data_IF_123516554865
#
_entry.id   IF_123516554865
#
_cell.length_a   1.000
_cell.length_b   1.000
_cell.length_c   1.000
_cell.angle_alpha   90.00
_cell.angle_beta   90.00
_cell.angle_gamma   90.00
#
_symmetry.space_group_name_H-M   'P 1'
#
loop_
_entity.id
_entity.type
_entity.pdbx_description
1 polymer ?
#
# COMPACT_ATOMS: atom_id res chain seq x y z
N UNK A 1 -17.37 9.68 -3.66
CA UNK A 1 -18.56 9.47 -4.46
C UNK A 1 -19.02 8.38 -3.23
N UNK A 2 -19.07 8.66 -1.97
CA UNK A 2 -20.28 7.59 -1.28
C UNK A 2 -21.36 7.69 -0.68
N UNK A 3 -22.26 8.68 -1.22
CA UNK A 3 -23.12 9.04 -1.03
C UNK A 3 -24.51 8.27 -1.13
N UNK A 4 -24.10 7.44 -2.62
CA UNK A 4 -25.11 6.80 -3.07
C UNK A 4 -25.23 5.61 -2.27
N UNK A 5 -24.29 4.80 -2.37
CA UNK A 5 -24.83 3.26 -1.47
C UNK A 5 -25.87 3.76 -0.20
N UNK A 6 -25.09 4.74 0.69
CA UNK A 6 -25.51 5.02 1.97
C UNK A 6 -27.21 5.42 2.00
N UNK A 7 -27.15 6.07 0.69
CA UNK A 7 -28.97 6.64 0.71
C UNK A 7 -29.41 5.12 0.11
N UNK A 8 -28.83 4.27 -0.25
CA UNK A 8 -29.88 3.17 -1.26
C UNK A 8 -29.74 1.81 -0.31
N UNK A 9 -28.72 1.85 0.99
CA UNK A 9 -28.91 1.03 2.28
C UNK A 9 -29.95 1.90 3.11
N UNK A 10 -29.89 2.62 3.34
CA UNK A 10 -30.78 3.77 4.08
C UNK A 10 -32.63 3.38 3.43
N UNK A 11 -32.98 3.79 2.39
CA UNK A 11 -33.96 3.39 1.54
C UNK A 11 -34.78 1.81 1.48
N UNK A 12 -33.70 0.84 1.83
CA UNK A 12 -33.83 -0.27 1.33
C UNK A 12 -34.77 -1.11 2.80
N UNK A 13 -33.92 0.08 4.04
CA UNK A 13 -33.98 -0.65 5.55
C UNK A 13 -35.40 0.13 5.87
N UNK A 14 -36.05 1.32 5.49
CA UNK A 14 -36.93 2.07 5.70
C UNK A 14 -37.94 2.41 4.88
N UNK A 15 -38.18 1.55 3.28
CA UNK A 15 -39.31 1.49 2.73
C UNK A 15 -40.37 0.73 3.08
N UNK A 16 -41.64 0.68 3.71
CA UNK A 16 -42.75 0.34 3.59
C UNK A 16 -43.44 -0.54 4.01
N UNK A 17 -43.20 -0.43 5.88
CA UNK A 17 -43.51 -1.53 6.52
C UNK A 17 -44.21 -0.89 7.45
N UNK A 18 -44.93 -1.39 8.13
CA UNK A 18 -45.72 -0.96 9.21
C UNK A 18 -45.10 -1.47 10.66
N UNK A 19 -44.31 -0.36 11.01
CA UNK A 19 -44.10 -0.23 12.35
C UNK A 19 -44.13 -0.87 13.33
N UNK A 20 -43.00 -1.95 14.07
CA UNK A 20 -43.03 -2.18 15.30
C UNK A 20 -41.80 -1.48 16.16
N UNK A 21 -42.00 -0.93 17.15
CA UNK A 21 -40.43 -0.30 17.72
C UNK A 21 -39.24 -1.14 17.91
N UNK A 22 -39.77 -2.69 17.62
CA UNK A 22 -38.62 -3.65 18.01
C UNK A 22 -37.98 -3.58 16.42
N UNK A 23 -38.38 -3.47 15.21
CA UNK A 23 -38.09 -3.76 13.81
C UNK A 23 -37.22 -2.25 13.38
N UNK A 24 -37.64 -1.16 14.39
CA UNK A 24 -36.72 0.09 14.08
C UNK A 24 -35.51 -0.04 14.70
N UNK A 25 -35.64 -0.82 15.75
CA UNK A 25 -34.19 -1.03 16.61
C UNK A 25 -33.38 -1.70 16.27
N UNK A 26 -34.12 -3.28 15.41
CA UNK A 26 -33.15 -4.19 15.17
C UNK A 26 -32.30 -3.44 13.35
N UNK A 27 -33.30 -2.64 12.67
CA UNK A 27 -32.12 -2.29 11.32
C UNK A 27 -31.32 -0.79 12.09
N UNK A 28 -31.93 -0.36 12.80
CA UNK A 28 -31.22 1.06 13.49
C UNK A 28 -29.47 0.08 14.51
N UNK A 29 -29.77 -1.17 14.76
CA UNK A 29 -28.38 -2.02 14.99
C UNK A 29 -27.99 -2.01 13.99
N UNK A 30 -28.25 -2.65 12.98
CA UNK A 30 -27.78 -3.95 11.62
C UNK A 30 -27.15 -2.25 10.63
N UNK A 31 -27.76 -1.44 10.91
CA UNK A 31 -27.01 -0.03 10.25
C UNK A 31 -25.97 0.55 11.20
N UNK A 32 -26.06 0.74 11.91
CA UNK A 32 -24.69 0.67 13.02
C UNK A 32 -23.38 -0.02 12.98
N UNK A 33 -24.23 -1.34 12.71
CA UNK A 33 -22.71 -2.51 12.37
C UNK A 33 -22.57 -2.21 10.97
N UNK A 34 -23.16 -2.11 10.00
CA UNK A 34 -22.62 -2.48 8.66
C UNK A 34 -21.60 -0.75 8.73
N UNK A 35 -22.27 0.51 9.18
CA UNK A 35 -21.65 1.13 9.22
C UNK A 35 -19.90 1.43 9.86
N UNK A 36 -20.08 0.84 11.10
CA UNK A 36 -18.69 0.38 11.44
C UNK A 36 -17.72 -0.26 10.89
N UNK A 37 -18.76 -2.23 10.57
CA UNK A 37 -17.47 -2.50 9.45
C UNK A 37 -17.21 -1.77 8.36
N UNK A 38 -17.57 -0.88 7.95
CA UNK A 38 -17.17 -0.50 6.09
C UNK A 38 -16.22 0.54 6.86
N UNK A 39 -16.39 1.26 8.27
CA UNK A 39 -15.68 2.60 8.49
C UNK A 39 -14.24 1.81 9.24
N UNK A 40 -14.12 1.01 9.92
CA UNK A 40 -13.20 0.35 10.72
C UNK A 40 -12.66 -1.01 9.52
N UNK A 41 -13.14 -1.63 9.31
CA UNK A 41 -12.94 -3.17 9.08
C UNK A 41 -11.93 -2.42 7.75
N UNK A 42 -11.46 -2.15 7.15
CA UNK A 42 -10.71 -1.05 5.98
C UNK A 42 -9.01 -0.70 6.82
N UNK A 43 -9.41 -0.04 8.18
CA UNK A 43 -8.31 0.36 8.57
C UNK A 43 -7.65 -1.26 9.55
N UNK A 44 -8.35 -2.33 10.16
CA UNK A 44 -8.20 -3.31 10.68
C UNK A 44 -7.67 -4.42 9.10
N UNK A 45 -7.54 -4.79 8.21
CA UNK A 45 -6.59 -5.14 7.39
C UNK A 45 -5.79 -4.40 6.70
N UNK A 46 -5.56 -3.11 6.96
CA UNK A 46 -4.17 -2.80 6.71
C UNK A 46 -2.95 -3.15 7.39
N UNK A 47 -3.12 -3.53 8.62
CA UNK A 47 -2.22 -3.80 10.05
C UNK A 47 -1.56 -4.99 9.98
N UNK A 48 -2.79 -5.93 8.82
CA UNK A 48 -2.58 -7.37 9.19
C UNK A 48 -1.15 -7.87 8.84
N UNK A 49 -1.06 -7.52 7.53
CA UNK A 49 0.12 -8.55 6.77
C UNK A 49 1.60 -7.59 7.13
N UNK A 50 2.09 -6.82 8.66
CA UNK A 50 3.05 -6.73 9.00
C UNK A 50 3.14 -7.35 9.95
N UNK A 51 4.31 -8.17 9.65
CA UNK A 51 4.39 -9.22 11.08
C UNK A 51 5.40 -8.36 12.30
N UNK A 52 4.42 -9.13 13.62
CA UNK A 52 4.66 -8.24 15.03
C UNK A 52 5.86 -8.55 15.39
N UNK A 53 6.16 -7.07 15.89
CA UNK A 53 8.06 -6.74 15.97
C UNK A 53 9.07 -5.94 15.00
N UNK A 54 8.16 -5.53 13.56
CA UNK A 54 8.97 -4.90 12.79
C UNK A 54 8.33 -3.65 12.94
N UNK A 55 10.14 -2.20 13.06
CA UNK A 55 9.40 -1.33 13.35
C UNK A 55 8.29 -0.44 12.32
N UNK A 56 7.04 0.22 12.62
CA UNK A 56 6.77 0.68 11.62
C UNK A 56 7.25 2.16 11.57
N UNK A 57 8.42 2.07 11.45
CA UNK A 57 9.45 3.31 11.07
C UNK A 57 9.19 4.11 9.90
N UNK A 58 8.90 5.57 9.76
CA UNK A 58 8.24 6.14 8.65
C UNK A 58 9.02 5.79 6.88
N UNK A 59 10.53 5.71 7.45
CA UNK A 59 10.93 5.08 6.45
C UNK A 59 11.33 3.18 6.50
N UNK A 60 10.66 2.44 5.82
CA UNK A 60 10.93 0.96 5.44
C UNK A 60 12.27 0.94 4.42
N UNK A 61 13.20 0.08 4.48
CA UNK A 61 14.42 -0.51 3.73
C UNK A 61 14.44 -2.36 3.53
N UNK A 62 14.83 -2.49 2.45
CA UNK A 62 15.07 -4.06 2.25
C UNK A 62 16.30 -3.87 1.78
N UNK A 63 17.04 -5.12 1.59
CA UNK A 63 18.62 -5.56 0.91
C UNK A 63 18.04 -6.48 0.23
N UNK A 64 18.56 -6.30 -0.91
CA UNK A 64 18.75 -8.08 -1.31
C UNK A 64 19.80 -7.87 -2.82
N UNK A 65 20.67 -9.40 -3.02
CA UNK A 65 21.21 -9.67 -3.79
C UNK A 65 20.80 -9.79 -5.02
N UNK A 66 21.29 -9.32 -6.10
CA UNK A 66 20.62 -9.55 -7.51
C UNK A 66 22.31 -9.67 -8.13
N UNK A 67 22.25 -10.88 -9.22
CA UNK A 67 22.95 -11.02 -10.29
C UNK A 67 23.31 -10.08 -11.21
N UNK A 68 24.61 -9.73 -11.90
CA UNK A 68 24.62 -8.79 -12.74
C UNK A 68 24.25 -9.57 -14.11
N UNK A 69 23.13 -8.66 -14.23
CA UNK A 69 22.73 -9.09 -15.55
C UNK A 69 22.18 -7.70 -16.34
N UNK A 70 22.99 -8.15 -18.01
CA UNK A 70 22.75 -6.57 -18.52
C UNK A 70 21.03 -5.83 -18.93
N UNK A 71 20.58 -7.11 -18.00
CA UNK A 71 18.98 -6.48 -18.59
C UNK A 71 18.32 -6.01 -17.17
N UNK A 72 19.15 -6.05 -15.75
CA UNK A 72 18.80 -5.84 -14.50
C UNK A 72 18.05 -4.27 -14.53
N UNK A 73 18.20 -3.40 -15.34
CA UNK A 73 17.92 -1.81 -15.05
C UNK A 73 16.13 -1.96 -15.74
N UNK A 74 16.26 -2.75 -16.38
CA UNK A 74 14.87 -3.03 -17.58
C UNK A 74 13.72 -3.89 -16.35
N UNK A 75 14.34 -4.94 -15.64
CA UNK A 75 13.91 -5.31 -14.77
C UNK A 75 13.47 -4.61 -13.47
N UNK A 76 14.01 -3.78 -13.36
CA UNK A 76 14.07 -3.31 -12.21
C UNK A 76 12.91 -2.08 -12.27
N UNK A 77 12.67 -1.72 -13.32
CA UNK A 77 11.86 -0.39 -14.02
C UNK A 77 10.33 -1.20 -14.11
N UNK A 78 10.35 -2.42 -14.43
CA UNK A 78 9.22 -3.39 -15.11
C UNK A 78 8.64 -3.62 -13.69
N UNK A 79 9.42 -4.00 -12.53
CA UNK A 79 8.99 -3.91 -11.70
C UNK A 79 8.01 -2.98 -10.70
N UNK A 80 8.91 -1.72 -10.61
CA UNK A 80 8.25 -0.26 -10.06
C UNK A 80 7.30 -0.04 -10.93
N UNK A 81 7.14 -0.43 -12.38
CA UNK A 81 5.70 -0.03 -13.34
C UNK A 81 4.84 -1.18 -12.73
N UNK A 82 4.99 -2.13 -12.24
CA UNK A 82 4.27 -3.06 -11.75
C UNK A 82 3.26 -2.66 -10.56
N UNK A 83 4.11 -1.88 -9.62
CA UNK A 83 3.58 -1.07 -8.37
C UNK A 83 2.25 -0.15 -9.29
N UNK A 84 1.20 0.46 -8.47
CA UNK A 84 0.30 1.65 -8.46
C UNK A 84 1.46 3.07 -8.43
N UNK A 85 2.30 3.52 -9.08
CA UNK A 85 3.65 3.87 -8.74
C UNK A 85 4.04 4.58 -10.26
N UNK A 86 4.62 5.72 -10.48
CA UNK A 86 4.75 6.32 -11.43
C UNK A 86 6.06 6.70 -11.46
N UNK A 87 7.45 5.52 -12.52
CA UNK A 87 8.77 5.99 -12.24
C UNK A 87 8.96 7.55 -12.77
N UNK A 88 9.46 7.92 -11.72
CA UNK A 88 9.75 9.58 -11.93
C UNK A 88 11.40 9.46 -12.42
N UNK A 89 12.24 8.69 -12.37
CA UNK A 89 13.79 9.03 -12.26
C UNK A 89 14.47 6.64 -12.49
N UNK A 90 14.73 6.75 -13.58
CA UNK A 90 15.44 5.74 -14.10
C UNK A 90 16.83 6.19 -14.88
N UNK A 91 17.94 5.89 -13.90
CA UNK A 91 19.59 5.94 -14.30
C UNK A 91 19.95 4.86 -14.31
N UNK A 92 20.75 4.03 -14.82
CA UNK A 92 21.26 3.12 -15.06
C UNK A 92 22.38 3.62 -14.91
N UNK A 93 22.74 4.77 -15.15
CA UNK A 93 24.67 5.36 -15.19
C UNK A 93 24.75 5.44 -13.54
N UNK A 94 23.52 6.00 -13.02
CA UNK A 94 23.65 6.91 -11.46
C UNK A 94 23.32 5.16 -10.97
N UNK A 95 22.76 4.07 -11.45
CA UNK A 95 22.26 2.94 -10.55
C UNK A 95 20.99 3.05 -9.91
N UNK A 96 20.55 4.41 -9.76
CA UNK A 96 19.41 4.84 -9.04
C UNK A 96 18.00 4.62 -9.94
N UNK A 97 16.74 4.35 -9.53
CA UNK A 97 15.80 4.28 -9.87
C UNK A 97 14.48 4.74 -8.73
N UNK A 98 13.48 5.55 -8.79
CA UNK A 98 12.49 6.21 -8.20
C UNK A 98 11.42 6.39 -8.50
N UNK A 99 10.42 5.33 -7.90
CA UNK A 99 9.02 5.69 -8.28
C UNK A 99 8.25 6.39 -7.18
N UNK A 100 7.43 6.44 -7.70
CA UNK A 100 6.21 7.56 -6.74
C UNK A 100 4.62 7.52 -6.53
N UNK A 101 4.36 6.71 -5.83
CA UNK A 101 2.14 6.67 -5.85
C UNK A 101 1.44 7.25 -6.00
N UNK A 102 0.77 6.74 -6.93
CA UNK A 102 0.07 7.80 -6.80
C UNK A 102 -0.96 8.41 -5.67
N UNK A 103 -1.14 8.86 -4.69
CA UNK A 103 -1.35 9.41 -3.25
C UNK A 103 -2.78 9.68 -3.55
N UNK A 104 -3.51 9.55 -2.64
CA UNK A 104 -5.11 10.61 -2.53
C UNK A 104 -5.01 11.11 -1.52
N UNK A 105 -4.88 12.72 -1.27
CA UNK A 105 -5.00 13.30 -0.02
C UNK A 105 -3.26 13.36 0.84
N UNK A 106 -2.47 13.53 -0.48
CA UNK A 106 -1.19 13.71 0.17
C UNK A 106 -0.23 12.74 0.47
N UNK A 107 -1.17 11.87 0.88
CA UNK A 107 -0.43 10.04 1.38
C UNK A 107 0.75 9.84 -0.05
N UNK A 108 1.15 10.20 -0.66
CA UNK A 108 2.47 9.97 -1.40
C UNK A 108 3.49 9.50 -0.84
N UNK A 109 3.52 8.05 -1.67
CA UNK A 109 4.92 7.27 -1.00
C UNK A 109 6.57 7.30 -2.55
N UNK A 110 7.90 7.47 -1.61
CA UNK A 110 8.56 7.19 -2.79
C UNK A 110 9.20 5.67 -2.94
N UNK A 111 9.38 5.17 -3.70
CA UNK A 111 10.04 4.15 -3.78
C UNK A 111 11.35 3.84 -4.48
N UNK A 112 12.13 4.00 -3.85
CA UNK A 112 13.59 4.13 -4.57
C UNK A 112 14.14 2.85 -4.85
N UNK A 113 15.12 2.34 -5.82
CA UNK A 113 15.91 1.26 -5.76
C UNK A 113 17.21 2.21 -6.04
N UNK A 114 18.17 1.43 -5.49
CA UNK A 114 19.88 1.75 -5.44
C UNK A 114 20.75 0.88 -5.60
N UNK A 115 21.49 0.55 -6.46
CA UNK A 115 22.18 -0.75 -7.21
C UNK A 115 23.74 -0.49 -6.35
N UNK A 116 24.21 -0.90 -5.10
CA UNK A 116 25.45 -0.88 -4.63
C UNK A 116 25.72 -1.89 -4.67
N UNK A 117 27.43 -2.20 -5.25
CA UNK A 117 28.34 -2.96 -5.35
C UNK A 117 28.36 -3.93 -3.92
N UNK A 118 28.17 -5.41 -4.06
CA UNK A 118 27.51 -6.13 -3.62
C UNK A 118 29.12 -7.22 -3.25
N UNK A 119 28.84 -8.54 -2.29
CA UNK A 119 30.18 -9.44 -2.22
C UNK A 119 29.61 -10.42 -3.54
N UNK A 120 31.04 -11.33 -3.80
CA UNK A 120 30.97 -12.11 -5.15
C UNK A 120 30.43 -11.82 -6.21
N UNK A 121 30.77 -10.39 -7.09
CA UNK A 121 30.59 -9.69 -7.95
C UNK A 121 28.82 -10.03 -8.60
N UNK A 122 28.00 -9.75 -7.37
CA UNK A 122 26.76 -9.19 -7.32
C UNK A 122 26.21 -7.67 -7.24
N UNK A 123 25.23 -7.33 -7.76
CA UNK A 123 24.60 -6.28 -6.68
C UNK A 123 24.22 -6.71 -5.29
N UNK A 124 24.03 -5.57 -4.81
CA UNK A 124 23.01 -5.36 -3.94
C UNK A 124 22.11 -4.25 -3.75
N UNK A 125 21.02 -4.63 -4.02
CA UNK A 125 19.93 -3.89 -4.78
C UNK A 125 19.34 -3.32 -3.10
N UNK A 126 19.24 -1.96 -3.14
CA UNK A 126 18.98 -1.45 -1.56
C UNK A 126 17.51 -0.75 -1.91
N UNK A 127 16.58 -1.48 -1.37
CA UNK A 127 15.08 -0.80 -1.70
C UNK A 127 14.37 -0.07 -0.45
N UNK A 128 14.34 1.35 -0.86
CA UNK A 128 13.68 1.93 -0.10
C UNK A 128 12.35 2.41 -0.06
N UNK A 129 11.50 2.77 0.94
CA UNK A 129 10.06 3.74 0.80
C UNK A 129 10.37 4.80 2.06
N UNK A 130 10.06 5.47 0.75
CA UNK A 130 9.73 6.82 2.14
C UNK A 130 8.19 8.08 1.86
N UNK A 131 7.89 7.71 2.93
CA UNK A 131 6.25 8.25 2.88
C UNK A 131 6.65 10.10 2.87
N UNK A 132 5.64 10.42 1.97
CA UNK A 132 5.59 11.75 1.89
C UNK A 132 4.22 12.21 2.70
N UNK A 133 4.46 12.63 3.56
CA UNK A 133 3.40 13.48 4.59
C UNK A 133 1.82 13.08 4.35
N UNK A 134 0.95 12.93 5.42
CA UNK A 134 1.50 12.75 6.69
C UNK A 134 2.14 10.75 6.76
N UNK A 135 2.81 10.77 7.84
CA UNK A 135 3.51 9.67 7.66
C UNK A 135 3.18 8.79 8.47
N UNK A 136 2.25 9.00 9.56
CA UNK A 136 1.37 7.60 10.36
C UNK A 136 0.24 7.42 9.88
N UNK A 137 -0.11 7.77 8.19
CA UNK A 137 -1.37 6.98 7.62
C UNK A 137 -0.57 6.41 6.98
N UNK A 138 0.30 5.48 6.51
CA UNK A 138 0.95 4.76 5.70
C UNK A 138 0.17 3.45 6.20
N UNK A 139 0.36 3.16 7.18
CA UNK A 139 -0.59 1.68 7.60
C UNK A 139 0.11 0.63 6.92
N UNK A 140 1.68 0.60 7.36
CA UNK A 140 2.39 -1.12 6.82
C UNK A 140 2.14 -0.64 5.06
N UNK A 141 1.96 0.45 4.27
CA UNK A 141 2.38 0.10 3.33
C UNK A 141 3.26 0.27 2.37
N UNK A 142 4.31 1.01 3.30
CA UNK A 142 5.85 1.03 2.64
C UNK A 142 6.39 -0.14 2.92
N UNK A 143 6.43 -0.74 3.69
CA UNK A 143 6.51 -2.26 3.96
C UNK A 143 6.09 -3.61 3.14
N UNK A 144 4.99 -3.33 2.53
CA UNK A 144 4.11 -4.10 1.51
C UNK A 144 5.10 -3.69 0.59
N UNK A 145 5.07 -2.35 -0.10
CA UNK A 145 5.81 -2.01 -1.22
C UNK A 145 7.35 -2.58 -1.02
N UNK A 146 7.84 -2.50 -0.20
CA UNK A 146 9.25 -2.91 -0.32
C UNK A 146 9.75 -4.44 -0.20
N UNK A 147 8.52 -4.77 0.58
CA UNK A 147 8.53 -6.23 0.30
C UNK A 147 8.52 -6.80 -1.24
N UNK A 148 7.37 -6.52 -1.77
CA UNK A 148 6.95 -7.47 -2.87
C UNK A 148 8.20 -6.60 -3.56
N UNK A 149 8.73 -5.50 -4.23
CA UNK A 149 9.68 -5.67 -4.82
C UNK A 149 11.40 -6.06 -4.53
N UNK A 150 11.63 -6.23 -3.43
CA UNK A 150 12.48 -7.25 -2.97
C UNK A 150 12.18 -8.20 -3.47
N UNK A 151 10.90 -8.74 -3.34
CA UNK A 151 11.00 -10.45 -3.54
C UNK A 151 11.40 -10.42 -4.71
N UNK A 152 10.65 -9.62 -5.88
CA UNK A 152 10.43 -9.84 -7.63
C UNK A 152 11.79 -9.51 -7.92
N UNK A 153 12.65 -9.01 -7.50
CA UNK A 153 14.24 -8.93 -7.51
C UNK A 153 14.84 -9.92 -7.25
N UNK A 154 14.58 -11.23 -6.38
CA UNK A 154 14.99 -11.93 -6.23
C UNK A 154 14.87 -13.39 -7.09
N UNK A 155 14.11 -13.16 -8.04
CA UNK A 155 13.80 -14.04 -8.80
C UNK A 155 14.05 -13.53 -10.29
#
# INVERSE_FOLDING_TARGET
MPAGVFFGVFTALFGDIPFSWLDVLLRAVLFILVTTAITIGPHLWRTRDVPAGVSISPRQERTVLVDRDPELADRIVGVLESLPAEVTSADPVSRSFVARTAGRWGTREEVAVTLVAGPDDRWTARVTSTPHWPVDADGGRGYRSVTAVAEHLRD
#
